data_IF_882087108785
#
_entry.id   IF_882087108785
#
_cell.length_a   1.000
_cell.length_b   1.000
_cell.length_c   1.000
_cell.angle_alpha   90.00
_cell.angle_beta   90.00
_cell.angle_gamma   90.00
#
_symmetry.space_group_name_H-M   'P 1'
#
loop_
_entity.id
_entity.type
_entity.pdbx_description
1 polymer ?
#
# COMPACT_ATOMS: atom_id res chain seq x y z
N UNK A 1 -24.61 1.73 -26.75
CA UNK A 1 -23.64 0.65 -25.89
C UNK A 1 -22.85 0.64 -26.64
N UNK A 2 -23.20 0.00 -27.49
CA UNK A 2 -22.02 -0.90 -28.73
C UNK A 2 -21.19 0.42 -29.47
N UNK A 3 -22.00 1.17 -30.02
CA UNK A 3 -21.87 2.54 -31.10
C UNK A 3 -20.70 3.40 -30.35
N UNK A 4 -20.78 3.35 -29.04
CA UNK A 4 -19.89 4.99 -28.18
C UNK A 4 -18.98 3.70 -27.65
N UNK A 5 -18.82 2.53 -27.39
CA UNK A 5 -17.43 1.66 -27.54
C UNK A 5 -16.79 1.73 -28.71
N UNK A 6 -17.29 1.55 -29.89
CA UNK A 6 -16.55 1.31 -30.54
C UNK A 6 -15.74 2.76 -31.28
N UNK A 7 -16.25 3.68 -30.79
CA UNK A 7 -15.39 5.04 -30.75
C UNK A 7 -14.36 5.54 -29.99
N UNK A 8 -14.25 4.44 -29.01
CA UNK A 8 -13.14 4.47 -27.70
C UNK A 8 -11.93 3.67 -28.20
N UNK A 9 -10.88 4.13 -29.16
CA UNK A 9 -9.72 3.37 -29.44
C UNK A 9 -8.70 3.35 -27.64
N UNK A 10 -9.06 2.79 -27.15
CA UNK A 10 -8.35 2.25 -26.27
C UNK A 10 -7.08 1.58 -26.08
N UNK A 11 -6.82 1.31 -27.13
CA UNK A 11 -5.37 0.25 -27.41
C UNK A 11 -4.33 1.16 -27.14
N UNK A 12 -4.29 2.04 -27.73
CA UNK A 12 -3.12 3.39 -28.12
C UNK A 12 -3.23 4.16 -26.99
N UNK A 13 -3.97 4.40 -25.26
CA UNK A 13 -4.14 5.54 -24.53
C UNK A 13 -2.86 4.43 -23.59
N UNK A 14 -2.39 5.56 -23.08
CA UNK A 14 -1.44 5.59 -22.15
C UNK A 14 -2.00 4.84 -21.22
N UNK A 15 -1.49 3.49 -20.09
CA UNK A 15 -1.76 2.91 -19.21
C UNK A 15 -2.74 4.34 -17.77
N UNK A 16 -1.50 5.16 -17.63
CA UNK A 16 -1.99 6.35 -16.74
C UNK A 16 -3.55 6.63 -17.13
N UNK A 17 -3.54 6.95 -18.42
CA UNK A 17 -4.70 7.55 -18.71
C UNK A 17 -5.86 7.00 -18.35
N UNK A 18 -5.55 5.85 -18.70
CA UNK A 18 -7.25 4.26 -18.22
C UNK A 18 -7.15 4.71 -17.06
N UNK A 19 -5.91 4.52 -16.06
CA UNK A 19 -6.28 4.32 -14.58
C UNK A 19 -7.24 5.52 -14.03
N UNK A 20 -6.83 6.89 -14.71
CA UNK A 20 -7.11 8.54 -14.58
C UNK A 20 -8.48 8.36 -14.60
N UNK A 21 -8.98 7.70 -15.58
CA UNK A 21 -10.51 7.75 -16.45
C UNK A 21 -11.35 6.83 -15.46
N UNK A 22 -10.54 5.25 -15.25
CA UNK A 22 -11.56 4.25 -14.19
C UNK A 22 -11.30 5.27 -12.53
N UNK A 23 -10.63 5.76 -12.13
CA UNK A 23 -10.32 7.01 -11.21
C UNK A 23 -11.57 7.37 -10.86
N UNK A 24 -11.75 8.54 -12.30
CA UNK A 24 -12.71 9.82 -12.08
C UNK A 24 -14.48 9.01 -11.77
N UNK A 25 -14.33 7.78 -12.93
CA UNK A 25 -15.56 7.07 -12.89
C UNK A 25 -15.70 6.47 -11.22
N UNK A 26 -15.12 6.40 -10.45
CA UNK A 26 -15.37 5.24 -9.34
C UNK A 26 -15.43 6.43 -8.49
N UNK A 27 -14.88 7.38 -8.37
CA UNK A 27 -14.81 8.70 -7.37
C UNK A 27 -16.55 9.13 -7.53
N UNK A 28 -16.81 9.21 -9.03
CA UNK A 28 -18.24 9.92 -8.98
C UNK A 28 -19.48 8.69 -8.45
N UNK A 29 -19.25 7.50 -8.27
CA UNK A 29 -19.68 6.45 -7.95
C UNK A 29 -19.78 6.55 -6.13
N UNK A 30 -18.79 6.65 -5.81
CA UNK A 30 -18.51 7.18 -4.34
C UNK A 30 -19.02 8.08 -3.81
N UNK A 31 -19.26 9.35 -4.45
CA UNK A 31 -20.19 10.49 -4.00
C UNK A 31 -21.40 10.40 -3.94
N UNK A 32 -21.98 9.63 -5.26
CA UNK A 32 -23.53 8.92 -5.41
C UNK A 32 -23.80 8.08 -4.01
N UNK A 33 -23.28 6.83 -3.99
CA UNK A 33 -23.37 5.89 -2.92
C UNK A 33 -22.53 5.93 -1.95
N UNK A 34 -22.74 6.12 -0.51
CA UNK A 34 -21.99 6.49 0.66
C UNK A 34 -21.07 5.02 1.12
N UNK A 35 -20.25 4.83 -0.24
CA UNK A 35 -19.52 3.98 0.68
C UNK A 35 -18.51 3.93 1.77
N UNK A 36 -18.53 2.47 2.09
CA UNK A 36 -17.70 2.65 3.60
C UNK A 36 -15.86 2.82 3.85
N UNK A 37 -15.86 3.81 4.59
CA UNK A 37 -14.39 4.69 4.08
C UNK A 37 -13.47 2.73 4.24
N UNK A 38 -13.46 1.80 4.44
CA UNK A 38 -12.16 0.93 4.13
C UNK A 38 -12.88 0.16 2.90
N UNK A 39 -13.90 0.68 1.96
CA UNK A 39 -13.62 0.19 0.56
C UNK A 39 -13.71 1.64 -0.56
N UNK A 40 -13.13 2.94 0.58
CA UNK A 40 -12.91 3.76 -0.81
C UNK A 40 -11.68 3.58 -1.25
N UNK A 41 -11.57 3.87 -2.53
CA UNK A 41 -10.26 3.76 -3.16
C UNK A 41 -9.11 4.65 -2.45
N UNK A 42 -7.75 4.32 -2.30
CA UNK A 42 -6.65 5.43 -2.42
C UNK A 42 -6.70 6.38 -3.29
N UNK A 43 -6.67 7.49 -3.15
CA UNK A 43 -6.67 8.57 -4.23
C UNK A 43 -4.69 8.86 -4.70
N UNK A 44 -4.99 9.30 -6.25
CA UNK A 44 -3.77 9.14 -6.75
C UNK A 44 -2.76 10.21 -6.05
N UNK A 45 -2.84 11.34 -5.17
CA UNK A 45 -2.24 11.86 -3.91
C UNK A 45 -1.25 11.40 -3.40
N UNK A 46 -1.98 10.33 -2.91
CA UNK A 46 -1.48 9.27 -1.95
C UNK A 46 -0.57 8.33 -2.50
N UNK A 47 -1.29 7.50 -3.35
CA UNK A 47 -0.77 6.66 -4.58
C UNK A 47 0.77 6.52 -4.61
N UNK A 48 0.87 7.96 -5.24
CA UNK A 48 2.11 8.84 -6.09
C UNK A 48 3.34 9.21 -4.87
N UNK A 49 2.84 9.77 -3.76
CA UNK A 49 3.89 10.11 -2.61
C UNK A 49 4.50 8.61 -2.33
N UNK A 50 3.51 7.05 -1.56
CA UNK A 50 3.60 5.97 -1.72
C UNK A 50 4.63 5.74 -2.84
N UNK A 51 4.47 5.88 -4.58
CA UNK A 51 5.43 4.98 -5.07
C UNK A 51 6.82 6.38 -5.29
N UNK A 52 6.65 7.01 -4.93
CA UNK A 52 7.86 7.88 -4.55
C UNK A 52 8.66 7.28 -3.45
N UNK A 53 7.99 7.11 -2.65
CA UNK A 53 8.79 6.66 -1.22
C UNK A 53 9.79 5.44 -1.33
N UNK A 54 8.91 4.08 -2.19
CA UNK A 54 9.19 2.94 -2.74
C UNK A 54 10.01 3.50 -3.21
N UNK A 55 10.23 3.99 -4.33
CA UNK A 55 11.42 4.53 -5.55
C UNK A 55 12.75 4.91 -4.66
N UNK A 56 12.31 5.80 -3.31
CA UNK A 56 13.72 6.07 -2.92
C UNK A 56 14.11 4.64 -2.09
N UNK A 57 13.59 4.12 -1.09
CA UNK A 57 14.15 3.16 -0.39
C UNK A 57 14.29 1.51 -0.96
N UNK A 58 13.61 1.48 -2.40
CA UNK A 58 14.09 0.21 -3.23
C UNK A 58 15.09 0.48 -4.29
N UNK A 59 15.53 1.70 -4.34
CA UNK A 59 16.34 2.20 -5.68
C UNK A 59 17.60 0.90 -5.71
N UNK A 60 17.84 0.34 -5.05
CA UNK A 60 19.41 -0.40 -5.13
C UNK A 60 18.98 -2.33 -5.82
N UNK A 61 17.44 -2.57 -5.72
CA UNK A 61 16.85 -3.13 -5.93
C UNK A 61 15.62 -3.47 -6.97
N UNK A 62 15.87 -3.99 -8.42
CA UNK A 62 14.89 -4.48 -9.50
C UNK A 62 14.04 -5.57 -8.95
N UNK A 63 12.88 -4.67 -8.96
CA UNK A 63 11.21 -4.65 -8.13
C UNK A 63 10.98 -6.27 -9.34
N UNK A 64 10.35 -7.11 -9.27
CA UNK A 64 9.75 -7.79 -10.32
C UNK A 64 8.38 -8.32 -9.58
N UNK A 65 8.43 -8.03 -8.41
CA UNK A 65 7.03 -8.59 -7.86
C UNK A 65 6.52 -7.90 -6.62
N UNK A 66 5.30 -7.11 -6.80
CA UNK A 66 4.58 -6.61 -5.98
C UNK A 66 3.40 -6.90 -5.56
N UNK A 67 3.14 -6.94 -3.90
CA UNK A 67 2.10 -7.35 -3.27
C UNK A 67 1.08 -6.55 -2.66
N UNK A 68 -0.07 -6.64 -2.34
CA UNK A 68 -1.40 -5.76 -2.03
C UNK A 68 -2.46 -6.88 -1.26
N UNK A 69 -2.29 -6.78 -0.22
CA UNK A 69 -2.86 -7.98 0.54
C UNK A 69 -4.52 -7.26 0.97
N UNK A 70 -4.82 -6.01 0.74
CA UNK A 70 -5.94 -5.74 0.47
C UNK A 70 -6.29 -4.59 -0.44
N UNK A 71 -6.30 -5.22 -2.01
CA UNK A 71 -6.16 -4.42 -3.12
C UNK A 71 -7.15 -3.17 -3.33
N UNK A 72 -8.57 -3.41 -3.11
CA UNK A 72 -9.66 -2.55 -3.05
C UNK A 72 -9.68 -2.77 -4.67
N UNK A 73 -10.19 -1.53 -5.31
CA UNK A 73 -9.90 -1.14 -7.01
C UNK A 73 -8.56 -1.03 -7.63
N UNK A 74 -7.65 -1.99 -7.05
CA UNK A 74 -6.00 -1.98 -7.19
C UNK A 74 -5.06 -0.89 -7.64
N UNK A 75 -6.16 0.38 -7.46
CA UNK A 75 -5.53 2.08 -7.97
C UNK A 75 -4.46 2.30 -7.28
N UNK A 76 -4.26 2.19 -6.26
CA UNK A 76 -2.51 2.11 -5.26
C UNK A 76 -2.16 1.08 -6.24
N UNK A 77 -2.28 -0.51 -6.14
CA UNK A 77 -1.11 -1.32 -6.97
C UNK A 77 -0.58 -1.01 -8.35
N UNK A 78 -1.60 -0.83 -9.46
CA UNK A 78 -1.48 -0.49 -10.56
C UNK A 78 -0.78 1.38 -10.68
N UNK A 79 -0.80 2.21 -9.78
CA UNK A 79 0.05 3.42 -9.53
C UNK A 79 1.45 3.31 -9.17
N UNK A 80 1.71 2.27 -8.17
CA UNK A 80 2.79 2.02 -7.95
C UNK A 80 3.94 0.97 -8.79
N UNK A 81 2.86 -0.04 -9.72
CA UNK A 81 3.21 -0.54 -10.84
C UNK A 81 3.95 0.38 -12.12
N UNK A 82 2.97 1.42 -12.52
CA UNK A 82 3.50 2.34 -13.26
C UNK A 82 4.97 3.14 -13.26
N UNK A 83 4.89 3.33 -11.58
CA UNK A 83 5.82 4.29 -11.30
C UNK A 83 6.90 3.61 -12.18
N UNK A 84 7.26 2.25 -10.71
CA UNK A 84 8.13 1.47 -11.33
C UNK A 84 8.74 1.31 -12.63
N UNK A 85 7.87 1.09 -13.45
CA UNK A 85 8.06 1.34 -15.21
C UNK A 85 9.02 2.10 -15.06
N UNK A 86 8.17 2.93 -14.71
CA UNK A 86 8.81 4.54 -15.61
C UNK A 86 10.54 4.63 -15.26
N UNK A 87 10.21 4.24 -14.11
CA UNK A 87 11.92 4.24 -13.19
C UNK A 87 13.17 2.89 -14.12
N UNK A 88 12.42 2.32 -14.87
CA UNK A 88 13.20 1.24 -15.72
C UNK A 88 12.62 -0.28 -15.04
N UNK A 89 12.10 -0.73 -14.11
CA UNK A 89 11.69 -1.65 -13.61
C UNK A 89 10.78 -2.97 -14.59
N UNK A 90 11.26 -3.94 -15.15
CA UNK A 90 10.75 -4.60 -16.28
C UNK A 90 9.92 -5.86 -15.71
N UNK A 91 9.36 -6.17 -16.14
CA UNK A 91 8.76 -7.80 -16.12
C UNK A 91 7.73 -7.77 -14.73
N UNK A 92 7.20 -6.92 -13.97
CA UNK A 92 6.89 -6.74 -12.98
C UNK A 92 5.37 -7.48 -12.99
N UNK A 93 5.31 -8.22 -12.01
CA UNK A 93 4.06 -9.29 -11.83
C UNK A 93 3.12 -8.41 -9.98
N UNK A 94 2.15 -8.25 -10.23
CA UNK A 94 1.43 -7.65 -8.94
C UNK A 94 0.51 -8.95 -8.74
N UNK A 95 0.76 -8.89 -7.20
CA UNK A 95 -0.42 -10.13 -6.76
C UNK A 95 -1.37 -9.16 -5.81
N UNK A 96 -3.22 -9.13 -6.20
CA UNK A 96 -4.09 -8.19 -5.18
C UNK A 96 -4.79 -9.24 -4.99
N UNK A 97 -4.97 -9.28 -3.41
CA UNK A 97 -6.17 -10.21 -3.00
C UNK A 97 -7.32 -8.92 -2.25
N UNK A 98 -8.34 -9.58 -2.01
CA UNK A 98 -9.10 -8.65 -1.60
C UNK A 98 -10.34 -9.82 -1.17
N UNK A 99 -11.69 -10.00 -0.25
CA UNK A 99 -12.50 -10.55 0.10
C UNK A 99 -13.71 -9.76 -0.57
N UNK A 100 -13.73 -8.64 -0.85
CA UNK A 100 -15.05 -8.22 -1.86
C UNK A 100 -14.86 -8.30 -2.93
N UNK A 101 -16.15 -9.07 -3.73
CA UNK A 101 -16.10 -9.24 -5.34
C UNK A 101 -16.26 -8.62 -5.70
N UNK A 102 -17.07 -7.23 -5.30
CA UNK A 102 -17.46 -5.87 -6.17
C UNK A 102 -15.74 -5.25 -6.97
N UNK A 103 -15.25 -5.19 -5.46
CA UNK A 103 -14.00 -4.61 -5.57
C UNK A 103 -12.67 -5.24 -6.47
N UNK A 104 -12.80 -6.22 -6.16
CA UNK A 104 -12.03 -7.16 -7.68
C UNK A 104 -12.75 -7.05 -8.88
N UNK A 105 -14.64 -7.18 -8.89
CA UNK A 105 -14.51 -6.36 -10.47
C UNK A 105 -14.03 -5.78 -10.97
N UNK A 106 -13.83 -4.19 -10.34
CA UNK A 106 -13.22 -2.98 -10.51
C UNK A 106 -12.01 -3.17 -10.68
N UNK A 107 -10.96 -3.97 -9.58
CA UNK A 107 -9.43 -3.52 -10.20
C UNK A 107 -9.26 -4.48 -11.57
N UNK A 108 -9.99 -5.96 -11.68
CA UNK A 108 -9.82 -6.61 -13.19
C UNK A 108 -9.73 -5.89 -14.33
N UNK A 109 -10.99 -4.87 -14.19
CA UNK A 109 -11.23 -4.08 -15.16
C UNK A 109 -10.07 -3.01 -14.98
N UNK A 110 -9.87 -2.48 -14.23
CA UNK A 110 -8.52 -1.67 -14.12
C UNK A 110 -7.25 -1.92 -14.55
N UNK A 111 -6.65 -3.73 -14.03
CA UNK A 111 -5.48 -3.95 -14.50
C UNK A 111 -5.59 -4.42 -16.35
N UNK A 112 -6.66 -5.03 -16.59
CA UNK A 112 -7.07 -5.46 -17.86
C UNK A 112 -6.73 -4.77 -19.07
N UNK A 113 -7.41 -2.96 -18.76
CA UNK A 113 -7.79 -2.13 -19.51
C UNK A 113 -5.97 -1.46 -19.69
N UNK A 114 -5.27 -1.38 -18.34
CA UNK A 114 -3.96 -0.96 -18.70
C UNK A 114 -2.85 -1.53 -18.89
N UNK A 115 -3.26 -2.66 -19.43
CA UNK A 115 -2.15 -4.07 -19.36
C UNK A 115 -1.45 -4.59 -18.70
N UNK A 116 -1.74 -4.47 -17.43
CA UNK A 116 -0.85 -4.75 -16.58
C UNK A 116 -0.87 -6.15 -15.92
N UNK A 117 0.11 -6.96 -15.53
CA UNK A 117 0.07 -7.66 -15.22
C UNK A 117 0.28 -8.39 -13.55
N UNK A 118 -1.47 -8.42 -13.21
CA UNK A 118 -1.75 -8.80 -11.91
C UNK A 118 -2.47 -9.22 -12.25
N UNK A 119 -2.27 -10.50 -11.09
CA UNK A 119 -3.15 -11.56 -10.48
C UNK A 119 -4.17 -11.34 -8.94
N UNK A 120 -5.05 -11.28 -9.84
CA UNK A 120 -6.34 -11.32 -8.96
C UNK A 120 -6.82 -12.58 -8.23
N UNK A 121 -6.83 -12.25 -6.41
CA UNK A 121 -7.44 -13.27 -5.83
C UNK A 121 -8.58 -13.10 -4.43
N UNK A 122 -9.73 -13.66 -4.83
CA UNK A 122 -11.30 -13.43 -4.50
C UNK A 122 -10.87 -14.49 -3.01
N UNK A 123 -10.30 -14.05 -1.94
CA UNK A 123 -9.72 -14.64 -0.43
C UNK A 123 -10.18 -13.55 0.69
N UNK A 124 -10.03 -14.32 1.87
CA UNK A 124 -9.47 -13.53 2.88
C UNK A 124 -7.90 -13.74 3.07
N UNK A 125 -7.33 -12.56 3.08
CA UNK A 125 -5.86 -12.56 3.00
C UNK A 125 -5.16 -13.00 4.28
N UNK A 126 -5.75 -13.09 5.39
CA UNK A 126 -5.40 -13.76 6.41
C UNK A 126 -5.50 -14.73 6.40
N UNK A 127 -5.61 -15.37 5.73
CA UNK A 127 -5.97 -17.02 5.33
C UNK A 127 -4.46 -17.45 4.67
N UNK A 128 -3.70 -18.56 4.60
CA UNK A 128 -2.84 -18.80 3.84
C UNK A 128 -2.98 -18.54 2.28
N UNK A 129 -1.97 -17.97 1.12
CA UNK A 129 -1.86 -17.41 0.15
C UNK A 129 -1.59 -18.08 -0.78
N UNK A 130 -1.56 -18.44 -1.52
CA UNK A 130 -0.67 -19.74 -2.59
C UNK A 130 -0.16 -18.56 -4.10
N UNK A 131 1.22 -17.71 -3.31
CA UNK A 131 1.74 -16.53 -3.98
C UNK A 131 3.14 -16.75 -3.47
N UNK A 132 3.97 -16.58 -4.01
CA UNK A 132 5.37 -16.40 -4.21
C UNK A 132 6.10 -15.62 -3.29
N UNK A 133 6.97 -15.61 -2.52
CA UNK A 133 7.62 -14.22 -2.19
C UNK A 133 7.79 -13.32 -3.17
N UNK A 134 7.86 -12.05 -2.41
CA UNK A 134 7.69 -11.01 -3.31
C UNK A 134 8.93 -9.86 -2.73
N UNK A 135 8.95 -9.03 -3.91
CA UNK A 135 9.97 -7.89 -3.65
C UNK A 135 9.26 -6.35 -2.82
N UNK A 136 8.31 -6.41 -3.10
CA UNK A 136 7.63 -5.15 -2.50
C UNK A 136 6.36 -5.81 -2.04
N UNK A 137 5.82 -5.17 -0.53
CA UNK A 137 4.34 -5.40 -0.34
C UNK A 137 3.99 -3.64 -0.07
N UNK A 138 2.82 -3.87 -1.00
CA UNK A 138 1.93 -2.25 -0.20
C UNK A 138 0.61 -2.53 -0.28
N UNK A 139 -0.08 -1.86 0.84
CA UNK A 139 -0.97 -1.65 1.50
C UNK A 139 -2.14 -0.19 1.73
N UNK A 140 -3.04 -0.26 1.64
CA UNK A 140 -3.89 1.00 2.03
C UNK A 140 -4.88 -0.08 2.98
N UNK A 141 -4.17 -0.35 4.51
CA UNK A 141 -4.66 -1.26 4.96
C UNK A 141 -6.28 -1.19 5.67
N UNK A 142 -7.32 -1.82 5.22
CA UNK A 142 -8.53 -1.35 6.58
C UNK A 142 -8.10 -1.10 7.94
N UNK A 143 -9.28 -0.83 8.30
CA UNK A 143 -8.85 -0.64 9.97
C UNK A 143 -10.21 -0.71 10.10
N UNK A 144 -10.18 -1.53 11.78
CA UNK A 144 -10.95 -2.34 12.55
C UNK A 144 -10.84 -3.46 12.69
N UNK A 145 -11.38 -4.60 13.20
CA UNK A 145 -11.24 -5.48 14.12
C UNK A 145 -11.67 -6.26 12.62
N UNK A 146 -10.51 -7.72 13.31
CA UNK A 146 -10.81 -8.78 12.31
C UNK A 146 -11.49 -10.20 13.06
N UNK A 147 -12.87 -10.53 12.44
CA UNK A 147 -13.49 -11.33 12.70
C UNK A 147 -13.19 -12.66 12.84
N UNK A 148 -12.61 -13.41 12.28
CA UNK A 148 -12.66 -14.33 12.83
C UNK A 148 -11.32 -14.73 13.38
N UNK A 149 -11.42 -14.86 14.59
CA UNK A 149 -10.39 -15.31 15.95
C UNK A 149 -9.59 -16.54 15.32
N UNK A 150 -10.12 -17.55 14.77
CA UNK A 150 -9.80 -19.09 14.75
C UNK A 150 -8.43 -18.95 13.56
N UNK A 151 -8.41 -17.96 12.28
CA UNK A 151 -7.40 -17.69 11.49
C UNK A 151 -6.33 -16.68 11.94
N UNK A 152 -6.57 -15.69 13.33
CA UNK A 152 -5.86 -15.24 13.88
C UNK A 152 -4.83 -15.79 14.79
N UNK A 153 -5.00 -17.18 14.96
CA UNK A 153 -4.42 -18.01 15.87
C UNK A 153 -2.94 -18.17 15.83
N UNK A 154 -2.75 -18.24 14.21
CA UNK A 154 -1.41 -18.33 14.61
C UNK A 154 0.37 -16.77 14.20
N UNK A 155 -1.03 -16.12 13.98
CA UNK A 155 -0.45 -14.59 14.18
C UNK A 155 0.11 -14.56 15.59
N UNK A 156 1.48 -13.70 15.69
CA UNK A 156 2.09 -12.79 16.57
C UNK A 156 1.37 -11.72 17.54
N UNK A 157 0.64 -10.69 16.06
CA UNK A 157 0.15 -9.69 16.54
C UNK A 157 -1.10 -9.77 16.87
N UNK A 158 -1.68 -11.12 17.36
CA UNK A 158 -3.05 -11.09 17.21
C UNK A 158 -3.60 -10.66 18.72
N UNK A 159 -4.68 -10.32 18.84
CA UNK A 159 -5.10 -9.62 20.12
C UNK A 159 -5.04 -11.03 21.39
N UNK A 160 -4.98 -10.54 22.59
CA UNK A 160 -4.68 -11.58 23.56
C UNK A 160 -6.62 -12.02 24.14
N UNK A 161 -7.30 -10.86 23.82
CA UNK A 161 -8.97 -10.57 24.10
C UNK A 161 -10.05 -9.66 23.11
N UNK A 162 -10.57 -10.33 23.20
CA UNK A 162 -11.08 -9.88 21.94
C UNK A 162 -10.73 -10.36 20.34
N UNK A 163 -11.35 -9.73 19.57
CA UNK A 163 -11.12 -9.33 17.85
C UNK A 163 -9.43 -9.15 18.18
N UNK A 164 -8.38 -9.12 16.99
CA UNK A 164 -7.53 -8.54 16.34
C UNK A 164 -7.68 -7.44 15.99
N UNK A 165 -6.83 -6.51 15.58
CA UNK A 165 -6.70 -5.60 14.98
C UNK A 165 -6.70 -6.00 13.38
N UNK A 166 -7.29 -5.99 12.20
CA UNK A 166 -7.27 -6.42 10.68
C UNK A 166 -5.74 -6.09 10.08
N UNK A 167 -5.60 -4.63 10.46
CA UNK A 167 -4.37 -3.96 9.92
C UNK A 167 -2.67 -4.21 10.60
N UNK A 168 -3.46 -4.55 11.57
CA UNK A 168 -1.99 -5.48 12.39
C UNK A 168 -1.52 -7.12 11.46
N UNK A 169 -2.36 -7.93 12.05
CA UNK A 169 -2.57 -9.12 10.88
C UNK A 169 -2.13 -9.30 9.60
N UNK A 170 -2.85 -8.00 8.88
CA UNK A 170 -2.09 -7.84 7.20
C UNK A 170 -0.91 -7.27 7.15
N UNK A 171 -0.44 -6.48 8.18
CA UNK A 171 0.94 -6.01 8.27
C UNK A 171 2.08 -7.44 8.40
N UNK A 172 1.68 -8.11 9.34
CA UNK A 172 2.49 -9.70 9.42
C UNK A 172 2.21 -10.31 8.61
N UNK A 173 0.84 -10.67 7.66
CA UNK A 173 0.80 -11.45 6.44
C UNK A 173 1.72 -11.07 5.69
N UNK A 174 1.84 -9.52 4.99
CA UNK A 174 2.55 -9.28 4.31
C UNK A 174 4.12 -8.94 4.86
N UNK A 175 4.65 -9.21 5.95
CA UNK A 175 6.01 -9.17 6.06
C UNK A 175 6.28 -10.82 5.79
N UNK A 176 5.63 -12.06 6.39
CA UNK A 176 5.49 -13.31 6.17
C UNK A 176 5.84 -13.41 4.39
N UNK A 177 5.08 -12.71 3.65
CA UNK A 177 5.65 -12.98 2.33
C UNK A 177 6.64 -12.21 1.54
N UNK A 178 7.01 -11.10 1.96
CA UNK A 178 8.22 -10.76 1.59
C UNK A 178 9.66 -11.37 1.36
N UNK A 179 10.49 -11.53 0.69
CA UNK A 179 11.63 -11.83 0.83
C UNK A 179 12.64 -10.92 1.53
N UNK A 180 13.74 -11.73 2.31
CA UNK A 180 14.75 -11.33 3.10
C UNK A 180 15.04 -9.66 2.85
N UNK A 181 14.91 -8.68 3.76
CA UNK A 181 15.57 -7.45 3.28
C UNK A 181 14.38 -6.48 2.27
N UNK A 182 13.44 -7.45 1.57
CA UNK A 182 12.37 -6.83 0.90
C UNK A 182 11.91 -5.54 1.77
N UNK A 183 10.88 -4.51 1.01
CA UNK A 183 10.15 -3.53 1.99
C UNK A 183 8.52 -3.39 1.75
N UNK A 184 8.02 -3.65 2.95
CA UNK A 184 6.88 -3.11 3.37
C UNK A 184 6.36 -1.60 3.28
N UNK A 185 5.63 -1.09 2.58
CA UNK A 185 5.12 0.25 2.61
C UNK A 185 3.43 0.33 2.71
N UNK A 186 3.07 0.58 3.90
CA UNK A 186 1.82 0.44 4.39
C UNK A 186 1.25 1.73 4.69
N UNK A 187 -0.26 1.97 3.78
CA UNK A 187 -1.22 3.31 4.74
C UNK A 187 -2.15 2.47 6.00
N UNK A 188 -1.36 3.12 6.82
CA UNK A 188 -1.82 2.97 8.80
C UNK A 188 -2.58 3.70 9.33
N UNK A 189 -3.32 4.20 10.44
CA UNK A 189 -3.76 5.04 11.26
C UNK A 189 -2.70 6.13 11.64
N UNK A 190 -2.30 7.10 11.93
CA UNK A 190 -1.72 8.08 12.83
C UNK A 190 -1.43 7.36 13.88
N UNK A 191 -2.48 6.89 14.52
CA UNK A 191 -2.61 6.61 15.90
C UNK A 191 -2.08 4.86 16.00
N UNK A 192 -1.22 4.18 14.96
CA UNK A 192 -1.50 2.95 15.20
C UNK A 192 -0.34 2.27 16.24
N UNK A 193 0.62 3.45 17.20
CA UNK A 193 1.27 3.35 17.60
C UNK A 193 1.00 3.64 19.39
N UNK A 194 -0.63 4.37 19.14
CA UNK A 194 -1.26 5.10 20.73
C UNK A 194 -2.29 3.80 20.67
N UNK A 195 -2.33 2.30 20.75
CA UNK A 195 -3.47 1.41 20.98
C UNK A 195 -3.00 0.58 22.58
N UNK A 196 -3.82 -0.20 22.73
CA UNK A 196 -3.58 -1.38 24.02
C UNK A 196 -2.57 -2.13 22.98
N UNK A 197 -2.83 -2.30 21.83
CA UNK A 197 -1.87 -3.86 21.32
C UNK A 197 -0.69 -3.06 21.08
N UNK A 198 0.04 -1.54 21.03
CA UNK A 198 1.12 -1.47 20.47
C UNK A 198 2.17 -1.78 20.83
N UNK A 199 2.38 -1.97 22.50
CA UNK A 199 3.36 -2.74 22.80
C UNK A 199 3.87 -4.18 22.54
N UNK A 200 2.99 -5.35 22.13
CA UNK A 200 2.87 -6.34 21.38
C UNK A 200 3.59 -5.87 19.91
N UNK A 201 2.77 -5.34 19.53
CA UNK A 201 2.84 -4.83 18.22
C UNK A 201 4.42 -4.62 17.54
N UNK A 202 5.03 -3.65 18.24
CA UNK A 202 6.48 -2.75 18.41
C UNK A 202 7.42 -3.87 18.58
N UNK A 203 6.98 -5.03 19.61
CA UNK A 203 8.14 -6.23 19.82
C UNK A 203 8.10 -7.33 18.83
N UNK A 204 6.69 -7.00 18.28
CA UNK A 204 6.64 -8.54 17.15
C UNK A 204 7.65 -7.48 15.49
N UNK A 205 7.37 -6.29 15.59
CA UNK A 205 8.41 -5.39 14.56
C UNK A 205 9.63 -5.89 14.68
N UNK A 206 9.98 -5.24 16.03
CA UNK A 206 11.55 -5.81 16.09
C UNK A 206 11.99 -6.70 15.82
N UNK A 207 10.92 -8.22 16.54
CA UNK A 207 11.55 -9.62 15.73
C UNK A 207 11.47 -10.47 14.27
N UNK A 208 11.04 -9.55 14.09
CA UNK A 208 11.14 -9.99 12.10
C UNK A 208 11.36 -8.57 11.36
N UNK A 209 11.32 -7.46 11.68
CA UNK A 209 11.63 -5.87 10.73
C UNK A 209 12.74 -4.98 11.41
N UNK A 210 13.03 -4.33 10.27
CA UNK A 210 13.72 -2.79 10.79
C UNK A 210 12.37 -1.84 10.64
N UNK A 211 12.01 -1.28 11.66
CA UNK A 211 11.05 0.00 11.26
C UNK A 211 12.07 1.41 10.62
N UNK A 212 11.35 1.50 9.26
CA UNK A 212 12.50 2.37 8.53
C UNK A 212 12.10 3.97 8.66
N UNK A 213 10.77 4.00 9.03
CA UNK A 213 10.12 4.97 9.03
C UNK A 213 8.70 4.59 9.20
N UNK A 214 8.19 6.59 9.61
CA UNK A 214 6.59 6.00 10.06
C UNK A 214 6.43 7.85 9.71
N UNK A 215 5.85 8.14 8.19
CA UNK A 215 5.38 9.78 8.14
C UNK A 215 4.28 10.04 7.96
N UNK A 216 3.33 10.90 8.61
CA UNK A 216 1.80 11.08 8.69
C UNK A 216 1.74 11.97 7.13
N UNK A 217 0.57 11.65 6.94
CA UNK A 217 0.33 12.55 5.29
C UNK A 217 -0.38 13.32 5.71
N UNK A 218 -0.79 14.66 5.04
CA UNK A 218 -0.67 16.17 5.23
C UNK A 218 -2.44 16.00 5.85
N UNK A 219 -3.07 16.29 7.37
CA UNK A 219 -4.24 16.13 7.72
C UNK A 219 -5.51 16.51 6.64
N UNK A 220 -5.07 17.59 5.55
CA UNK A 220 -6.10 18.20 4.59
C UNK A 220 -5.95 17.41 3.56
N UNK A 221 -5.75 15.76 3.35
CA UNK A 221 -5.65 14.97 2.56
C UNK A 221 -7.38 14.19 3.42
N UNK A 222 -7.68 14.29 4.45
CA UNK A 222 -8.36 13.77 5.52
C UNK A 222 -10.07 14.60 6.04
N UNK A 223 -11.17 13.98 5.64
CA UNK A 223 -12.07 14.39 5.97
C UNK A 223 -12.57 14.73 7.59
N UNK A 224 -11.69 14.22 8.59
CA UNK A 224 -11.53 13.95 9.76
C UNK A 224 -10.33 13.66 9.91
N UNK A 225 -9.84 14.40 11.43
CA UNK A 225 -8.22 13.97 12.08
C UNK A 225 -8.09 12.58 12.16
N UNK A 226 -9.80 11.67 12.91
CA UNK A 226 -9.50 10.75 13.38
C UNK A 226 -8.86 9.70 12.11
N UNK A 227 -9.22 10.12 10.63
CA UNK A 227 -8.79 9.55 9.69
C UNK A 227 -7.45 9.58 8.87
N UNK A 228 -6.77 10.62 9.88
CA UNK A 228 -5.43 10.65 9.30
C UNK A 228 -4.35 9.41 9.19
N UNK A 229 -4.13 9.00 8.15
CA UNK A 229 -3.28 8.06 7.82
C UNK A 229 -1.61 8.79 7.42
N UNK A 230 -0.71 8.02 8.00
CA UNK A 230 0.55 7.46 7.92
C UNK A 230 1.28 6.20 7.39
N UNK A 231 2.29 6.87 6.47
CA UNK A 231 2.82 5.80 5.73
C UNK A 231 3.91 5.42 6.93
N UNK A 232 3.89 3.90 6.60
CA UNK A 232 4.53 2.60 8.01
C UNK A 232 5.78 2.14 6.39
N UNK A 233 7.20 2.19 7.02
CA UNK A 233 8.20 1.90 6.11
C UNK A 233 8.85 0.81 7.06
N UNK A 234 8.62 -0.42 6.63
CA UNK A 234 8.96 -2.06 7.28
C UNK A 234 10.14 -2.32 6.37
N UNK A 235 10.75 -2.52 6.92
CA UNK A 235 12.04 -3.55 6.42
C UNK A 235 12.31 -5.00 6.21
N UNK A 236 11.96 -6.55 5.98
CA UNK A 236 11.67 -7.69 6.71
C UNK A 236 13.62 -7.97 6.93
N UNK A 237 13.54 -8.20 7.94
CA UNK A 237 15.12 -8.59 8.63
C UNK A 237 15.66 -9.71 7.45
N UNK A 238 16.88 -10.12 7.29
CA UNK A 238 17.57 -10.83 6.42
C UNK A 238 18.01 -10.12 5.25
N UNK A 239 18.57 -11.00 4.72
CA UNK A 239 19.61 -10.48 3.67
C UNK A 239 20.66 -9.73 3.67
N UNK A 240 20.10 -8.44 2.94
CA UNK A 240 20.92 -7.03 3.03
C UNK A 240 20.44 -6.02 3.96
N UNK A 241 19.56 -6.37 4.67
CA UNK A 241 18.33 -5.66 5.09
C UNK A 241 19.00 -4.76 6.54
N UNK A 242 18.83 -3.74 6.82
CA UNK A 242 19.42 -3.04 8.21
C UNK A 242 18.78 -2.23 8.76
N UNK A 243 18.83 -1.90 9.64
CA UNK A 243 18.41 -0.84 10.72
C UNK A 243 18.73 0.64 10.03
N UNK A 244 17.63 1.09 9.82
CA UNK A 244 18.13 3.02 9.06
C UNK A 244 18.75 3.30 10.73
N UNK A 245 20.24 4.08 10.64
CA UNK A 245 21.00 4.73 11.71
C UNK A 245 20.04 5.80 12.33
N UNK A 246 19.32 6.59 11.84
CA UNK A 246 18.03 7.22 12.66
C UNK A 246 16.60 6.83 11.68
N UNK A 247 15.62 6.55 12.50
CA UNK A 247 14.34 6.14 12.07
C UNK A 247 13.56 7.55 11.21
N UNK A 248 13.46 7.34 10.23
CA UNK A 248 12.19 8.29 9.12
C UNK A 248 11.31 9.14 9.59
N UNK A 249 10.97 10.09 10.75
CA UNK A 249 10.11 10.18 11.33
C UNK A 249 9.27 11.98 10.94
N UNK A 250 8.46 11.93 10.73
CA UNK A 250 7.96 13.26 10.08
C UNK A 250 6.81 13.18 9.95
N UNK A 251 5.95 14.69 8.97
CA UNK A 251 4.68 14.90 8.31
C UNK A 251 4.81 15.32 7.17
N UNK A 252 4.57 14.98 6.32
CA UNK A 252 4.28 15.55 4.60
C UNK A 252 3.99 16.98 5.17
N UNK A 253 4.34 17.88 4.46
CA UNK A 253 3.93 19.59 4.30
C UNK A 253 2.69 19.48 3.15
N UNK A 254 1.91 20.30 3.44
CA UNK A 254 0.74 20.63 2.58
C UNK A 254 1.04 21.05 1.27
N UNK A 255 0.19 20.13 0.09
CA UNK A 255 0.01 20.04 -1.25
C UNK A 255 0.07 21.52 -1.74
N UNK A 256 -0.12 22.29 -0.74
CA UNK A 256 -0.53 23.94 -1.64
C UNK A 256 0.73 24.67 -1.38
N UNK A 257 1.95 24.26 -0.46
CA UNK A 257 2.73 24.25 -0.52
C UNK A 257 4.27 23.42 -1.18
N UNK A 258 4.22 23.76 -2.66
CA UNK A 258 5.09 23.11 -3.81
C UNK A 258 6.63 23.61 -3.33
N UNK A 259 6.97 24.69 -2.50
CA UNK A 259 8.35 24.41 -2.08
C UNK A 259 8.54 23.63 -0.95
N UNK A 260 7.74 23.79 -0.03
CA UNK A 260 8.15 22.61 1.16
C UNK A 260 7.79 21.70 0.62
N UNK A 261 7.48 21.06 -0.11
CA UNK A 261 7.13 19.92 -0.32
C UNK A 261 8.16 19.31 -1.30
N UNK A 262 8.41 20.04 -2.24
CA UNK A 262 9.82 19.73 -3.32
C UNK A 262 10.65 19.55 -1.92
N UNK A 263 11.30 20.30 -0.87
CA UNK A 263 12.39 20.31 0.03
C UNK A 263 12.37 18.93 0.94
N UNK A 264 11.06 18.80 1.64
CA UNK A 264 10.66 17.70 2.33
C UNK A 264 10.79 16.54 1.43
N UNK A 265 10.81 16.16 -0.22
CA UNK A 265 10.92 15.21 -0.87
C UNK A 265 12.95 14.82 -1.31
N UNK A 266 13.36 16.17 -1.23
CA UNK A 266 14.87 16.09 -1.32
C UNK A 266 15.38 15.67 0.04
N UNK A 267 14.84 16.30 1.19
CA UNK A 267 14.95 15.52 2.46
C UNK A 267 14.91 13.90 2.80
N UNK A 268 14.32 13.28 2.43
CA UNK A 268 13.65 11.97 2.39
C UNK A 268 14.86 11.57 1.69
N UNK A 269 15.02 12.07 0.10
CA UNK A 269 16.54 11.19 -0.47
C UNK A 269 17.72 11.43 0.01
N UNK A 270 18.02 12.47 0.82
CA UNK A 270 19.39 12.82 1.56
C UNK A 270 19.11 11.56 3.08
N UNK A 271 18.12 11.53 3.54
CA UNK A 271 17.79 10.78 4.25
C UNK A 271 17.88 9.21 3.77
N UNK A 272 17.17 9.07 3.22
CA UNK A 272 17.47 7.32 2.46
C UNK A 272 19.57 6.75 2.10
N UNK A 273 19.85 7.91 1.64
CA UNK A 273 21.56 7.98 1.11
C UNK A 273 22.31 7.83 2.71
N UNK A 274 22.07 8.33 3.40
CA UNK A 274 22.35 8.63 4.77
C UNK A 274 22.39 7.33 6.09
N UNK A 275 21.05 6.90 5.81
CA UNK A 275 20.80 6.06 6.76
C UNK A 275 20.36 4.62 6.32
N UNK A 276 20.02 4.22 5.20
CA UNK A 276 19.52 3.17 4.66
C UNK A 276 20.98 2.77 3.62
N UNK A 277 21.86 3.34 3.21
CA UNK A 277 23.03 2.85 2.48
C UNK A 277 24.06 2.69 2.80
#
# INVERSE_FOLDING_TARGET
>A
MQKIYQELNLQNVKPEIIRQIIQLSFLKVIRKDAIQANHQMTPDTIGLIMAFLIEKVTKIREIKTVFDPAVGTANLLTTVMNQLKVNGDKDIVGYGIDNDEDMLGVASVNTELQHLNVKLYHQDAVTALDISQCDLAISDLPIGYYPLDENAKNYQTRAKEGHSYVHHLLIEQSMNYLKPGAFGVFLVPSSLFQTKESQSFVKWIQSVAYLQGLINLPAELFANPNAQKSILLLQRQGGDGKQAVKVLLGEFPSFKDKAKFASFMDDISKWVTTNLR
#
